data_IF_867066470819
#
_entry.id   IF_867066470819
#
_cell.length_a   1.000
_cell.length_b   1.000
_cell.length_c   1.000
_cell.angle_alpha   90.00
_cell.angle_beta   90.00
_cell.angle_gamma   90.00
#
_symmetry.space_group_name_H-M   'P 1'
#
loop_
_entity.id
_entity.type
_entity.pdbx_description
1 polymer ?
#
# COMPACT_ATOMS: atom_id res chain seq x y z
N UNK A 1 3.90 -0.96 -17.21
CA UNK A 1 2.73 -0.99 -15.90
C UNK A 1 1.47 -0.05 -16.31
N UNK A 2 1.38 0.48 -17.61
CA UNK A 2 0.13 1.45 -18.00
C UNK A 2 -0.72 0.52 -17.76
N UNK A 3 -1.08 -0.52 -18.76
CA UNK A 3 -2.12 -1.26 -18.70
C UNK A 3 -2.56 -2.09 -17.41
N UNK A 4 -2.03 -1.76 -16.38
CA UNK A 4 -2.94 -2.41 -14.92
C UNK A 4 -3.77 -1.60 -14.58
N UNK A 5 -3.58 -0.10 -14.86
CA UNK A 5 -5.57 0.20 -15.02
C UNK A 5 -6.45 -0.08 -15.26
N UNK A 6 -6.41 -0.35 -16.26
CA UNK A 6 -7.51 -0.76 -17.00
C UNK A 6 -8.36 -1.75 -16.67
N UNK A 7 -7.74 -2.87 -16.24
CA UNK A 7 -8.13 -4.11 -15.97
C UNK A 7 -8.69 -4.06 -14.28
N UNK A 8 -7.69 -3.39 -13.55
CA UNK A 8 -8.31 -3.55 -12.01
C UNK A 8 -9.48 -2.55 -11.53
N UNK A 9 -10.24 -1.63 -12.94
CA UNK A 9 -11.30 -0.63 -12.80
C UNK A 9 -12.14 -1.72 -13.17
N UNK A 10 -12.05 -2.91 -13.37
CA UNK A 10 -12.83 -3.31 -14.54
C UNK A 10 -13.28 -5.27 -13.50
N UNK A 11 -12.12 -5.04 -12.42
CA UNK A 11 -12.74 -6.03 -11.27
C UNK A 11 -13.90 -6.11 -10.82
N UNK A 12 -14.75 -7.10 -10.89
CA UNK A 12 -15.99 -6.94 -9.62
C UNK A 12 -15.55 -6.99 -8.55
N UNK A 13 -16.03 -5.97 -7.86
CA UNK A 13 -16.02 -6.10 -5.89
C UNK A 13 -14.90 -5.35 -6.23
N UNK A 14 -14.05 -4.77 -6.67
CA UNK A 14 -13.01 -4.32 -6.45
C UNK A 14 -13.81 -2.49 -6.42
N UNK A 15 -13.65 -1.96 -5.13
CA UNK A 15 -14.34 -0.89 -5.01
C UNK A 15 -13.21 0.20 -4.88
N UNK A 16 -11.99 0.16 -4.56
CA UNK A 16 -11.19 1.01 -4.75
C UNK A 16 -9.43 0.13 -5.19
N UNK A 17 -8.85 1.00 -5.19
CA UNK A 17 -7.03 0.27 -5.52
C UNK A 17 -6.57 1.44 -5.68
N UNK A 18 -4.99 0.77 -4.82
CA UNK A 18 -3.76 1.48 -5.07
C UNK A 18 -2.85 1.11 -5.48
N UNK A 19 -1.70 1.46 -6.25
CA UNK A 19 -0.30 0.40 -7.42
C UNK A 19 1.15 1.87 -6.07
N UNK A 20 1.67 0.83 -5.36
CA UNK A 20 2.86 1.03 -5.05
C UNK A 20 3.96 0.66 -5.44
N UNK A 21 5.13 1.95 -5.23
CA UNK A 21 6.53 0.93 -5.52
C UNK A 21 7.22 1.28 -3.93
N UNK A 22 8.07 0.56 -4.23
CA UNK A 22 8.93 0.67 -2.32
C UNK A 22 10.41 1.34 -2.99
N UNK A 23 11.11 1.70 -1.92
CA UNK A 23 11.98 2.30 -1.77
C UNK A 23 12.91 1.06 -1.75
N UNK A 24 14.81 1.78 -2.23
CA UNK A 24 15.83 0.45 -1.45
C UNK A 24 16.47 0.68 -0.40
N UNK A 25 16.29 -0.62 0.34
CA UNK A 25 16.40 -0.69 1.60
C UNK A 25 15.90 -0.92 2.69
N UNK A 26 15.79 -0.54 4.22
CA UNK A 26 14.76 -0.31 4.69
C UNK A 26 15.10 0.89 5.30
N UNK A 27 13.58 1.51 5.60
CA UNK A 27 13.03 2.84 6.12
C UNK A 27 12.62 3.49 5.03
N UNK A 28 12.84 4.61 4.91
CA UNK A 28 12.29 5.90 3.82
C UNK A 28 13.22 6.24 3.14
N UNK A 29 13.60 6.28 1.89
CA UNK A 29 14.66 6.22 0.83
C UNK A 29 14.34 6.84 -0.53
N UNK A 30 14.47 7.91 -1.34
CA UNK A 30 14.52 8.37 -2.19
C UNK A 30 14.49 7.80 -3.53
N UNK A 31 15.06 6.51 -3.65
CA UNK A 31 15.78 5.84 -4.41
C UNK A 31 14.61 4.27 -4.27
N UNK A 32 14.15 4.49 -5.91
CA UNK A 32 13.06 3.86 -5.85
C UNK A 32 14.26 2.21 -6.17
N UNK A 33 12.94 1.22 -6.07
CA UNK A 33 13.36 -0.33 -5.54
C UNK A 33 12.51 -0.53 -7.26
N UNK A 34 12.69 -1.58 -8.24
CA UNK A 34 12.04 -1.44 -9.62
C UNK A 34 11.42 -2.89 -9.35
N UNK A 35 11.61 -3.66 -8.26
CA UNK A 35 12.30 -4.80 -8.12
C UNK A 35 10.87 -5.53 -7.24
N UNK A 36 10.29 -4.25 -6.43
CA UNK A 36 9.41 -4.72 -5.17
C UNK A 36 8.31 -3.61 -5.02
N UNK A 37 6.82 -4.17 -5.41
CA UNK A 37 5.99 -3.55 -5.49
C UNK A 37 4.57 -3.86 -5.10
N UNK A 38 3.91 -3.50 -4.50
CA UNK A 38 2.03 -3.88 -3.53
C UNK A 38 1.29 -3.37 -4.53
N UNK A 39 0.29 -4.15 -4.29
CA UNK A 39 -0.88 -3.69 -4.58
C UNK A 39 -2.14 -3.48 -3.87
N UNK A 40 -2.88 -2.50 -3.34
CA UNK A 40 -3.78 -2.35 -2.17
C UNK A 40 -5.16 -2.44 -3.03
N UNK A 41 -5.95 -3.30 -2.42
CA UNK A 41 -7.34 -3.23 -2.82
C UNK A 41 -8.19 -3.46 -1.62
N UNK A 42 -9.43 -2.33 -2.05
CA UNK A 42 -10.52 -2.58 -1.18
C UNK A 42 -11.58 -3.29 -1.91
N UNK A 43 -11.87 -3.82 -1.24
CA UNK A 43 -12.96 -5.26 -1.67
C UNK A 43 -14.24 -4.92 -1.13
N UNK A 44 -15.63 -6.06 -1.94
CA UNK A 44 -16.69 -6.18 -1.23
C UNK A 44 -16.76 -7.26 -0.51
N UNK A 45 -15.94 -8.17 -0.59
CA UNK A 45 -15.79 -9.41 -0.44
C UNK A 45 -14.53 -10.21 -0.56
N UNK A 46 -13.90 -10.93 0.67
CA UNK A 46 -12.67 -11.91 0.32
C UNK A 46 -13.31 -12.82 -0.33
N UNK A 47 -13.95 -13.31 -0.77
CA UNK A 47 -14.22 -14.01 -1.99
C UNK A 47 -13.89 -13.31 -3.22
N UNK A 48 -14.76 -12.20 -3.43
CA UNK A 48 -13.96 -11.52 -4.67
C UNK A 48 -12.82 -11.21 -4.71
N UNK A 49 -12.01 -10.61 -3.59
CA UNK A 49 -10.74 -10.56 -3.67
C UNK A 49 -9.50 -11.87 -4.35
N UNK A 50 -10.41 -13.29 -3.15
CA UNK A 50 -9.94 -14.39 -4.06
C UNK A 50 -9.88 -14.88 -5.29
N UNK A 51 -11.30 -14.98 -5.94
CA UNK A 51 -11.14 -15.01 -7.70
C UNK A 51 -10.62 -14.19 -8.39
N UNK A 52 -10.82 -13.12 -7.66
CA UNK A 52 -9.70 -12.14 -8.90
C UNK A 52 -8.32 -12.12 -8.90
N UNK A 53 -7.97 -12.25 -7.46
CA UNK A 53 -6.54 -13.11 -7.30
C UNK A 53 -6.09 -13.81 -8.15
N UNK A 54 -6.73 -15.14 -8.42
CA UNK A 54 -6.59 -16.36 -8.70
C UNK A 54 -6.53 -16.34 -10.18
N UNK A 55 -7.87 -15.42 -10.72
CA UNK A 55 -8.07 -15.87 -12.04
C UNK A 55 -7.98 -14.66 -12.88
N UNK A 56 -7.50 -13.66 -12.52
CA UNK A 56 -7.33 -12.87 -13.33
C UNK A 56 -6.10 -12.52 -14.31
N UNK A 57 -6.07 -11.73 -15.43
CA UNK A 57 -4.69 -12.34 -15.84
C UNK A 57 -3.29 -11.21 -15.18
N UNK A 58 -4.40 -9.98 -14.89
CA UNK A 58 -3.16 -9.33 -14.23
C UNK A 58 -2.18 -10.24 -12.94
N UNK A 59 -2.90 -10.35 -12.02
CA UNK A 59 -2.66 -11.13 -10.77
C UNK A 59 -1.41 -12.55 -11.22
N UNK A 60 -2.12 -12.93 -12.56
CA UNK A 60 -1.25 -14.19 -13.16
C UNK A 60 -0.14 -13.70 -13.34
N UNK A 61 -0.34 -12.38 -14.16
CA UNK A 61 0.96 -12.13 -14.64
C UNK A 61 1.99 -11.41 -13.63
N UNK A 62 1.84 -10.94 -12.47
CA UNK A 62 2.22 -10.28 -11.62
C UNK A 62 3.11 -11.81 -10.70
N UNK A 63 2.35 -12.43 -10.34
CA UNK A 63 3.03 -14.16 -9.82
C UNK A 63 3.77 -14.37 -10.92
N UNK A 64 3.63 -14.95 -12.19
CA UNK A 64 4.66 -15.41 -13.24
C UNK A 64 5.87 -14.28 -13.08
N UNK A 65 5.70 -12.82 -12.55
CA UNK A 65 7.31 -12.54 -13.00
C UNK A 65 7.67 -11.92 -11.32
N UNK A 66 7.20 -12.15 -10.35
CA UNK A 66 7.50 -11.84 -9.11
C UNK A 66 8.43 -13.48 -8.55
N UNK A 67 9.43 -13.18 -8.13
CA UNK A 67 9.85 -14.50 -7.27
C UNK A 67 9.48 -14.97 -5.68
N UNK A 68 8.77 -14.08 -5.31
CA UNK A 68 8.22 -14.37 -4.20
C UNK A 68 6.96 -13.55 -4.08
N UNK A 69 5.70 -13.61 -3.53
CA UNK A 69 4.69 -12.89 -3.72
C UNK A 69 3.51 -13.57 -2.45
N UNK A 70 2.87 -12.64 -1.59
CA UNK A 70 2.38 -12.36 -0.44
C UNK A 70 0.80 -11.75 -0.79
N UNK A 71 -0.17 -12.06 -0.15
CA UNK A 71 -1.32 -11.39 0.19
C UNK A 71 -1.93 -11.32 1.42
N UNK A 72 -1.81 -10.36 2.09
CA UNK A 72 -2.51 -9.82 3.52
C UNK A 72 -4.01 -9.56 2.97
N UNK A 73 -4.85 -9.98 4.55
CA UNK A 73 -6.45 -9.93 4.23
C UNK A 73 -5.83 -8.56 5.66
N UNK A 74 -6.97 -7.47 5.21
CA UNK A 74 -6.85 -6.55 7.00
C UNK A 74 -7.69 -5.92 6.71
N UNK A 75 -8.68 -5.98 7.65
CA UNK A 75 -10.28 -4.85 8.33
C UNK A 75 -9.15 -3.82 8.61
N UNK A 76 -10.15 -2.32 8.21
CA UNK A 76 -9.85 -1.28 8.64
C UNK A 76 -10.67 -1.00 9.94
N UNK A 77 -9.92 -0.67 11.09
CA UNK A 77 -10.42 -0.51 12.19
C UNK A 77 -10.49 0.93 12.42
N UNK A 78 -9.54 2.12 11.92
CA UNK A 78 -9.32 3.28 12.09
C UNK A 78 -8.89 3.94 10.72
N UNK A 79 -9.91 5.11 9.92
CA UNK A 79 -9.29 5.61 8.59
C UNK A 79 -9.07 6.94 8.76
N UNK A 80 -8.57 8.39 8.39
CA UNK A 80 -8.36 9.39 8.22
C UNK A 80 -8.14 9.94 7.19
N UNK A 81 -8.56 11.47 6.88
CA UNK A 81 -8.11 12.05 5.68
C UNK A 81 -8.62 10.64 4.48
N UNK A 82 -8.45 11.35 2.98
CA UNK A 82 -8.72 11.07 2.10
C UNK A 82 -7.76 10.38 1.16
N UNK A 83 -8.32 9.44 0.22
CA UNK A 83 -7.60 8.60 -0.91
C UNK A 83 -8.55 9.27 -2.61
N UNK A 84 -7.98 9.65 -3.19
CA UNK A 84 -8.42 10.65 -4.41
C UNK A 84 -9.85 10.89 -4.10
N UNK A 85 -9.78 12.05 -2.91
CA UNK A 85 -10.90 13.14 -2.19
C UNK A 85 -11.92 12.09 -1.78
N UNK A 86 -11.46 10.56 -1.56
CA UNK A 86 -12.61 9.74 -0.95
C UNK A 86 -12.03 8.99 0.31
N UNK A 87 -12.74 8.77 0.93
CA UNK A 87 -12.38 7.44 2.10
C UNK A 87 -13.10 6.43 1.85
N UNK A 88 -11.90 5.34 0.98
CA UNK A 88 -12.45 3.78 0.73
C UNK A 88 -12.57 3.07 1.81
N UNK A 89 -11.83 3.15 2.48
CA UNK A 89 -12.36 2.40 4.05
C UNK A 89 -13.79 2.47 4.66
N UNK A 90 -14.62 1.67 4.66
CA UNK A 90 -15.54 1.48 5.76
C UNK A 90 -14.91 1.00 7.35
N UNK A 91 -15.17 1.28 8.70
CA UNK A 91 -15.03 1.63 9.59
C UNK A 91 -15.80 -0.10 10.20
N UNK A 92 -15.76 -1.00 10.12
CA UNK A 92 -16.51 -2.51 10.51
C UNK A 92 -16.53 -2.77 11.20
N UNK A 93 -15.10 -3.11 12.13
CA UNK A 93 -14.54 -3.41 13.71
C UNK A 93 -14.46 -2.69 14.02
N UNK A 94 -14.32 -2.65 15.72
CA UNK A 94 -13.37 -1.92 16.30
C UNK A 94 -11.80 -2.60 16.72
N UNK A 95 -10.76 -1.87 16.71
CA UNK A 95 -9.61 -2.15 17.34
C UNK A 95 -9.32 -3.21 18.08
N UNK A 96 -9.17 -4.32 17.59
CA UNK A 96 -8.55 -5.66 19.18
C UNK A 96 -6.89 -5.25 19.29
N UNK A 97 -7.11 -5.19 20.87
CA UNK A 97 -5.41 -4.48 20.82
C UNK A 97 -4.48 -6.35 20.67
N UNK A 98 -5.61 -7.47 21.17
CA UNK A 98 -4.66 -8.61 20.68
C UNK A 98 -3.99 -8.71 19.52
N UNK A 99 -4.41 -8.51 18.35
CA UNK A 99 -4.10 -9.14 17.41
C UNK A 99 -3.39 -7.68 17.19
N UNK A 100 -2.07 -8.38 15.77
CA UNK A 100 -1.18 -7.21 15.27
C UNK A 100 -2.25 -6.23 14.42
N UNK A 101 -1.12 -5.36 14.37
CA UNK A 101 -1.84 -4.00 13.76
C UNK A 101 -0.71 -3.49 12.65
N UNK A 102 -1.73 -3.23 11.11
CA UNK A 102 -1.05 -2.05 10.19
C UNK A 102 -1.42 -0.96 10.28
N UNK A 103 -0.64 0.18 10.24
CA UNK A 103 -0.49 1.06 10.07
C UNK A 103 -0.55 1.33 8.51
N UNK A 104 -1.27 1.91 7.67
CA UNK A 104 -0.81 2.18 6.30
C UNK A 104 -0.72 3.96 6.32
N UNK A 105 0.16 5.04 6.11
CA UNK A 105 0.50 6.28 6.28
C UNK A 105 0.79 6.48 4.37
N UNK A 106 -0.12 7.97 4.15
CA UNK A 106 -0.21 8.24 3.05
C UNK A 106 0.29 9.74 2.74
N UNK A 107 1.43 10.46 2.41
CA UNK A 107 1.64 11.80 2.64
C UNK A 107 1.88 12.10 1.09
N UNK A 108 1.25 13.54 0.98
CA UNK A 108 1.59 14.12 -0.26
C UNK A 108 2.65 15.00 0.28
N UNK A 109 3.89 15.02 -0.31
CA UNK A 109 4.83 16.26 0.29
C UNK A 109 5.16 17.34 -0.60
N UNK A 110 4.78 18.19 -0.35
CA UNK A 110 4.59 19.92 -0.78
C UNK A 110 5.90 19.98 -1.20
N UNK A 111 6.35 20.53 -2.77
CA UNK A 111 7.76 20.84 -3.50
C UNK A 111 8.22 21.83 -2.55
N UNK A 112 8.25 22.36 -2.05
CA UNK A 112 8.71 23.67 -1.46
C UNK A 112 9.25 23.22 0.22
N UNK A 113 8.91 21.65 0.28
CA UNK A 113 9.68 21.46 1.48
C UNK A 113 10.11 20.13 1.62
N UNK A 114 10.75 19.81 0.16
CA UNK A 114 10.54 18.45 0.33
C UNK A 114 11.96 18.14 -0.14
N UNK A 115 13.52 18.88 0.49
CA UNK A 115 14.51 19.26 0.45
C UNK A 115 14.80 18.86 2.49
N UNK A 116 13.88 20.00 3.13
CA UNK A 116 13.63 19.52 4.56
C UNK A 116 12.99 18.08 5.43
N UNK A 117 12.22 17.56 4.18
CA UNK A 117 11.86 16.25 4.45
C UNK A 117 12.50 15.13 4.55
N UNK A 118 12.95 15.78 3.39
CA UNK A 118 14.56 14.14 2.73
C UNK A 118 15.68 14.35 4.24
N UNK A 119 15.63 15.76 4.31
CA UNK A 119 17.09 15.86 5.69
C UNK A 119 16.93 15.23 6.64
N UNK A 120 15.57 15.01 7.46
CA UNK A 120 14.61 14.28 8.15
C UNK A 120 14.70 12.89 8.68
N UNK A 121 14.46 12.29 7.34
CA UNK A 121 13.33 10.98 7.12
C UNK A 121 15.11 9.79 7.82
N UNK A 122 15.88 10.27 7.69
CA UNK A 122 16.90 9.33 8.43
C UNK A 122 17.09 9.14 9.88
N UNK A 123 16.46 10.29 10.35
CA UNK A 123 16.03 10.48 12.90
C UNK A 123 14.67 9.75 12.42
N UNK A 124 13.69 10.34 11.79
CA UNK A 124 12.61 9.68 11.67
C UNK A 124 12.76 7.56 11.28
N UNK A 125 13.22 7.62 10.39
CA UNK A 125 13.45 5.87 10.09
C UNK A 125 14.11 5.86 11.67
N UNK A 126 15.20 5.89 12.32
CA UNK A 126 15.93 5.66 13.27
C UNK A 126 15.10 5.37 14.50
N UNK A 127 14.09 6.34 14.64
CA UNK A 127 12.93 6.22 15.67
C UNK A 127 12.13 5.53 15.51
N UNK A 128 12.02 5.00 14.37
CA UNK A 128 10.66 3.67 14.13
C UNK A 128 11.51 2.58 13.92
N UNK A 129 12.79 2.41 14.21
CA UNK A 129 13.37 1.26 14.35
C UNK A 129 13.81 0.83 15.68
N UNK A 130 14.02 1.75 16.53
CA UNK A 130 13.96 1.81 17.98
C UNK A 130 12.53 1.40 18.75
N UNK A 131 11.56 1.25 17.86
CA UNK A 131 10.26 1.19 18.92
C UNK A 131 10.35 -0.48 18.94
N UNK A 132 10.36 -0.82 20.07
CA UNK A 132 10.32 -2.43 20.15
C UNK A 132 8.53 -3.15 19.75
N UNK A 133 7.97 -2.15 19.53
CA UNK A 133 6.62 -2.86 18.79
C UNK A 133 6.06 -2.93 17.67
N UNK A 134 7.00 -2.87 16.62
CA UNK A 134 7.65 -2.53 15.29
C UNK A 134 7.88 -4.02 14.90
N UNK A 135 7.23 -4.36 14.38
CA UNK A 135 7.97 -5.72 14.17
C UNK A 135 8.34 -5.63 12.30
N UNK A 136 8.09 -4.78 11.74
CA UNK A 136 8.79 -4.47 10.56
C UNK A 136 7.93 -3.07 9.84
N UNK A 137 8.87 -2.14 9.17
CA UNK A 137 8.01 -1.18 8.58
C UNK A 137 8.93 -1.19 6.81
N UNK A 138 8.09 -0.72 6.12
CA UNK A 138 8.45 -0.37 4.69
C UNK A 138 7.92 0.84 4.32
N UNK A 139 8.58 1.48 3.10
CA UNK A 139 7.80 2.47 2.37
C UNK A 139 7.61 2.00 1.09
N UNK A 140 6.37 2.70 0.88
CA UNK A 140 5.82 2.10 -0.06
C UNK A 140 5.53 3.45 -0.97
N UNK A 141 5.45 4.31 -2.07
CA UNK A 141 5.26 5.17 -3.73
C UNK A 141 4.38 4.44 -3.87
N UNK A 142 2.87 5.59 -3.90
CA UNK A 142 1.90 5.60 -4.84
C UNK A 142 2.19 5.65 -6.07
N UNK A 143 2.13 5.25 -7.32
CA UNK A 143 2.02 5.76 -8.53
C UNK A 143 0.86 6.52 -8.99
N UNK A 144 0.97 7.60 -8.73
CA UNK A 144 -0.03 8.59 -9.03
C UNK A 144 -0.10 8.75 -10.64
N UNK A 145 -0.79 8.24 -11.29
CA UNK A 145 -1.36 8.14 -12.79
C UNK A 145 -2.60 9.04 -12.54
N UNK A 146 -1.85 10.23 -12.93
CA UNK A 146 -3.02 11.46 -13.13
C UNK A 146 -3.91 10.81 -13.94
N UNK A 147 -5.46 10.77 -13.31
CA UNK A 147 -6.32 10.27 -14.75
C UNK A 147 -7.20 11.74 -14.30
#
# INVERSE_FOLDING_TARGET
>A
MGFSHLYMRRMKGLQFYKLFGSGVGEGFTPVLNPNVYAIMGVWDSVTDADQNIANSSIFKQYKNRSKENWTLYLKPTRSWGSWDKKNPFEITDKLDQTFPVVALTRATIKTSILLKFWKRVPDISKTIGLNKNAVSYTHLRAHETSG
#
